data_IF_011205867206
#
_entry.id   IF_011205867206
#
_cell.length_a   1.000
_cell.length_b   1.000
_cell.length_c   1.000
_cell.angle_alpha   90.00
_cell.angle_beta   90.00
_cell.angle_gamma   90.00
#
_symmetry.space_group_name_H-M   'P 1'
#
loop_
_entity.id
_entity.type
_entity.pdbx_description
1 polymer ?
#
# COMPACT_ATOMS: atom_id res chain seq x y z
N UNK A 1 -16.83 -32.06 -42.74
CA UNK A 1 -17.73 -31.54 -41.77
C UNK A 1 -17.68 -32.91 -40.67
N UNK A 2 -17.65 -34.18 -40.45
CA UNK A 2 -17.83 -35.10 -39.39
C UNK A 2 -16.88 -35.24 -38.24
N UNK A 3 -16.00 -34.47 -38.42
CA UNK A 3 -14.69 -34.91 -37.20
C UNK A 3 -14.99 -33.55 -36.56
N UNK A 4 -15.59 -32.56 -36.59
CA UNK A 4 -16.03 -31.46 -36.11
C UNK A 4 -17.09 -31.51 -35.00
N UNK A 5 -18.09 -32.10 -35.65
CA UNK A 5 -19.41 -33.05 -35.16
C UNK A 5 -19.27 -33.85 -33.86
N UNK A 6 -18.21 -34.28 -34.11
CA UNK A 6 -17.78 -35.83 -33.11
C UNK A 6 -17.26 -35.37 -32.19
N UNK A 7 -15.88 -34.42 -31.68
CA UNK A 7 -15.44 -33.47 -30.88
C UNK A 7 -16.29 -32.55 -29.94
N UNK A 8 -17.44 -31.91 -30.67
CA UNK A 8 -18.22 -31.44 -29.88
C UNK A 8 -19.25 -32.33 -28.81
N UNK A 9 -19.36 -33.58 -29.47
CA UNK A 9 -20.21 -34.48 -28.97
C UNK A 9 -19.95 -35.32 -27.74
N UNK A 10 -18.06 -35.35 -27.75
CA UNK A 10 -17.51 -35.98 -26.64
C UNK A 10 -17.28 -34.63 -25.66
N UNK A 11 -16.86 -33.63 -26.39
CA UNK A 11 -17.27 -32.89 -24.82
C UNK A 11 -18.46 -32.58 -24.23
N UNK A 12 -19.51 -32.68 -24.68
CA UNK A 12 -20.86 -32.99 -24.08
C UNK A 12 -21.11 -33.98 -23.17
N UNK A 13 -20.48 -34.68 -23.05
CA UNK A 13 -20.00 -36.55 -23.08
C UNK A 13 -19.11 -36.03 -21.55
N UNK A 14 -18.38 -35.54 -22.01
CA UNK A 14 -17.37 -35.42 -20.76
C UNK A 14 -18.30 -33.85 -19.50
N UNK A 15 -18.83 -33.07 -20.02
CA UNK A 15 -19.70 -32.46 -19.47
C UNK A 15 -20.47 -33.24 -19.03
N UNK A 16 -21.46 -33.67 -19.08
CA UNK A 16 -22.10 -34.55 -18.95
C UNK A 16 -22.24 -35.50 -17.31
N UNK A 17 -20.75 -36.27 -17.94
CA UNK A 17 -20.26 -36.82 -16.99
C UNK A 17 -19.54 -36.45 -16.03
N UNK A 18 -19.20 -35.02 -16.27
CA UNK A 18 -18.62 -34.57 -14.30
C UNK A 18 -19.74 -33.68 -14.02
N UNK A 19 -21.00 -33.74 -14.36
CA UNK A 19 -21.63 -33.13 -14.05
C UNK A 19 -22.78 -34.04 -13.03
N UNK A 20 -22.31 -35.64 -13.72
CA UNK A 20 -23.08 -36.58 -12.85
C UNK A 20 -22.19 -36.97 -11.84
N UNK A 21 -20.98 -37.18 -11.85
CA UNK A 21 -19.76 -36.93 -11.16
C UNK A 21 -20.10 -36.14 -9.84
N UNK A 22 -20.40 -35.35 -10.15
CA UNK A 22 -20.53 -34.06 -9.16
C UNK A 22 -21.98 -34.04 -8.28
N UNK A 23 -23.01 -34.84 -9.24
CA UNK A 23 -24.27 -35.52 -8.62
C UNK A 23 -24.38 -36.59 -7.81
N UNK A 24 -23.43 -37.44 -8.03
CA UNK A 24 -23.75 -38.82 -7.80
C UNK A 24 -22.43 -38.44 -6.37
N UNK A 25 -21.62 -37.85 -6.37
CA UNK A 25 -20.56 -37.21 -4.98
C UNK A 25 -21.67 -36.43 -3.83
N UNK A 26 -22.33 -35.53 -4.28
CA UNK A 26 -23.13 -34.67 -3.80
C UNK A 26 -23.83 -35.85 -2.75
N UNK A 27 -25.07 -36.86 -4.19
CA UNK A 27 -25.67 -37.13 -3.22
C UNK A 27 -24.98 -38.74 -2.52
N UNK A 28 -24.17 -38.93 -2.50
CA UNK A 28 -23.44 -39.92 -1.82
C UNK A 28 -22.71 -38.87 -0.58
N UNK A 29 -23.07 -38.05 -0.57
CA UNK A 29 -22.06 -37.03 0.45
C UNK A 29 -23.88 -37.18 1.07
N UNK A 30 -24.81 -36.80 0.83
CA UNK A 30 -25.96 -36.86 1.50
C UNK A 30 -26.82 -38.10 2.17
N UNK A 31 -26.41 -38.73 1.49
CA UNK A 31 -26.40 -40.45 1.89
C UNK A 31 -26.17 -40.43 3.47
N UNK A 32 -24.93 -39.66 4.17
CA UNK A 32 -25.02 -40.14 5.56
C UNK A 32 -25.74 -39.45 6.14
N UNK A 33 -27.07 -40.12 6.15
CA UNK A 33 -27.39 -39.69 7.10
C UNK A 33 -27.85 -39.46 8.56
N UNK A 34 -27.65 -38.31 9.07
CA UNK A 34 -27.59 -38.27 11.11
C UNK A 34 -29.27 -37.04 10.95
N UNK A 35 -30.27 -37.22 11.61
CA UNK A 35 -31.35 -36.30 12.60
C UNK A 35 -31.25 -34.96 12.59
N UNK A 36 -32.66 -34.20 11.69
CA UNK A 36 -32.81 -33.09 11.42
C UNK A 36 -32.34 -31.76 12.15
N UNK A 37 -32.18 -32.11 13.56
CA UNK A 37 -32.08 -30.63 14.10
C UNK A 37 -30.14 -30.09 14.18
N UNK A 38 -29.62 -31.18 13.25
CA UNK A 38 -28.23 -30.55 13.89
C UNK A 38 -27.58 -30.22 12.13
N UNK A 39 -28.51 -30.24 11.13
CA UNK A 39 -27.64 -30.11 9.84
C UNK A 39 -27.84 -28.38 9.41
N UNK A 40 -28.57 -27.61 10.03
CA UNK A 40 -28.36 -26.03 9.43
C UNK A 40 -27.11 -25.94 10.36
N UNK A 41 -26.40 -26.15 11.47
CA UNK A 41 -25.25 -25.71 11.97
C UNK A 41 -24.26 -26.73 11.20
N UNK A 42 -24.52 -27.77 10.94
CA UNK A 42 -23.35 -28.56 10.02
C UNK A 42 -23.40 -27.81 8.75
N UNK A 43 -24.44 -27.97 8.04
CA UNK A 43 -24.16 -27.24 6.69
C UNK A 43 -23.72 -25.52 6.69
N UNK A 44 -23.81 -24.76 7.39
CA UNK A 44 -23.08 -23.48 7.92
C UNK A 44 -21.48 -24.10 8.32
N UNK A 45 -21.62 -24.80 9.20
CA UNK A 45 -20.13 -25.40 9.54
C UNK A 45 -19.04 -25.93 8.15
N UNK A 46 -20.17 -26.37 7.29
CA UNK A 46 -19.25 -27.07 6.09
C UNK A 46 -18.84 -25.84 5.15
N UNK A 47 -19.96 -25.13 4.88
CA UNK A 47 -19.58 -23.50 3.99
C UNK A 47 -18.05 -22.85 4.93
N UNK A 48 -18.53 -22.80 5.80
CA UNK A 48 -17.25 -22.24 6.89
C UNK A 48 -15.82 -22.77 6.58
N UNK A 49 -15.76 -24.13 6.48
CA UNK A 49 -14.69 -25.19 6.75
C UNK A 49 -13.78 -25.17 5.14
N UNK A 50 -15.51 -24.96 3.94
CA UNK A 50 -15.14 -24.99 2.51
C UNK A 50 -14.50 -23.59 2.12
N UNK A 51 -15.46 -22.49 2.44
CA UNK A 51 -14.93 -21.18 2.05
C UNK A 51 -13.50 -20.60 1.45
N UNK A 52 -12.53 -20.55 2.33
CA UNK A 52 -11.75 -20.10 2.68
C UNK A 52 -10.21 -20.58 2.31
N UNK A 53 -10.68 -22.03 1.75
CA UNK A 53 -9.87 -22.80 0.56
C UNK A 53 -9.84 -22.49 -0.80
N UNK A 54 -11.40 -21.98 -1.23
CA UNK A 54 -12.15 -22.40 -2.42
C UNK A 54 -11.77 -20.66 -2.84
N UNK A 55 -11.99 -19.84 -1.82
CA UNK A 55 -11.22 -18.70 -2.32
C UNK A 55 -10.07 -18.36 -2.52
N UNK A 56 -9.19 -19.15 -1.47
CA UNK A 56 -7.43 -18.98 -1.56
C UNK A 56 -7.12 -19.36 -2.89
N UNK A 57 -7.90 -20.88 -3.19
CA UNK A 57 -7.61 -21.66 -4.91
C UNK A 57 -7.49 -20.60 -5.44
N UNK A 58 -9.24 -20.02 -5.81
CA UNK A 58 -9.28 -18.96 -7.00
C UNK A 58 -8.11 -18.19 -6.85
N UNK A 59 -7.97 -17.25 -6.10
CA UNK A 59 -6.95 -16.40 -5.96
C UNK A 59 -5.53 -16.53 -6.40
N UNK A 60 -4.87 -17.49 -5.96
CA UNK A 60 -4.37 -18.29 -6.79
C UNK A 60 -4.03 -19.14 -8.39
N UNK A 61 -5.24 -19.40 -8.56
CA UNK A 61 -5.35 -19.23 -10.03
C UNK A 61 -5.44 -18.31 -10.40
N UNK A 62 -5.92 -17.08 -10.43
CA UNK A 62 -6.21 -15.86 -10.75
C UNK A 62 -4.43 -14.69 -10.74
N UNK A 63 -3.83 -14.96 -9.85
CA UNK A 63 -2.22 -14.82 -9.90
C UNK A 63 -1.61 -15.49 -10.55
N UNK A 64 -1.66 -16.96 -10.62
CA UNK A 64 -1.07 -17.38 -12.07
C UNK A 64 -1.36 -17.11 -13.29
N UNK A 65 -2.43 -16.85 -13.43
CA UNK A 65 -2.88 -16.17 -15.18
C UNK A 65 -2.58 -15.05 -15.24
N UNK A 66 -2.25 -14.01 -14.10
CA UNK A 66 -1.52 -12.62 -14.10
C UNK A 66 -0.06 -12.85 -14.53
N UNK A 67 0.32 -13.54 -13.64
CA UNK A 67 1.83 -13.50 -13.62
C UNK A 67 2.79 -14.37 -14.25
N UNK A 68 2.39 -15.36 -15.06
CA UNK A 68 2.96 -16.55 -15.80
C UNK A 68 3.33 -17.66 -14.58
N UNK A 69 3.67 -17.18 -13.33
CA UNK A 69 4.02 -18.25 -12.16
C UNK A 69 3.23 -19.37 -11.90
N UNK A 70 3.95 -20.68 -11.77
CA UNK A 70 3.33 -21.70 -11.58
C UNK A 70 3.90 -22.45 -10.92
N UNK A 71 3.92 -24.12 -10.84
CA UNK A 71 4.30 -25.12 -9.95
C UNK A 71 4.95 -24.49 -8.79
N UNK A 72 6.08 -24.68 -8.37
CA UNK A 72 6.76 -24.50 -7.29
C UNK A 72 6.89 -22.91 -6.65
N UNK A 73 7.02 -22.07 -7.83
CA UNK A 73 7.10 -20.76 -7.80
C UNK A 73 5.20 -20.32 -6.98
N UNK A 74 4.91 -20.35 -7.34
CA UNK A 74 2.83 -20.25 -7.15
C UNK A 74 2.87 -20.81 -5.58
N UNK A 75 3.48 -22.18 -5.53
CA UNK A 75 3.61 -23.26 -3.78
C UNK A 75 3.82 -21.80 -2.63
N UNK A 76 5.35 -21.21 -3.54
CA UNK A 76 6.44 -20.81 -2.83
C UNK A 76 5.12 -19.30 -2.34
N UNK A 77 4.52 -18.57 -3.66
CA UNK A 77 3.57 -17.78 -2.70
C UNK A 77 2.33 -17.80 -1.80
N UNK A 78 1.67 -18.92 -1.74
CA UNK A 78 0.66 -19.56 -1.61
C UNK A 78 1.44 -19.83 -0.23
N UNK A 79 1.94 -20.39 0.38
CA UNK A 79 3.10 -20.70 1.70
C UNK A 79 3.57 -19.53 2.26
N UNK A 80 4.01 -18.77 1.63
CA UNK A 80 4.34 -17.02 1.82
C UNK A 80 2.78 -16.41 2.65
N UNK A 81 1.94 -16.42 1.70
CA UNK A 81 0.39 -16.29 2.12
C UNK A 81 -0.02 -16.53 3.33
N UNK A 82 -0.23 -17.77 3.74
CA UNK A 82 -0.29 -18.55 4.51
C UNK A 82 0.51 -18.45 5.90
N UNK A 83 2.07 -18.34 5.56
CA UNK A 83 2.41 -17.96 6.74
C UNK A 83 2.44 -16.39 7.79
N UNK A 84 2.06 -15.89 6.55
CA UNK A 84 2.11 -14.48 6.86
C UNK A 84 0.09 -14.58 7.67
N UNK A 85 -0.49 -14.98 7.16
CA UNK A 85 -1.53 -14.93 7.53
C UNK A 85 -1.85 -15.62 9.42
N UNK A 86 -0.67 -16.62 9.63
CA UNK A 86 -1.28 -16.85 10.62
C UNK A 86 -0.04 -16.22 11.83
N UNK A 87 1.16 -15.41 11.10
CA UNK A 87 2.09 -14.61 12.00
C UNK A 87 0.92 -13.20 12.46
N UNK A 88 0.78 -12.54 11.05
CA UNK A 88 -0.47 -11.27 11.45
C UNK A 88 -1.88 -12.11 11.97
N UNK A 89 -2.49 -12.79 11.62
CA UNK A 89 -3.95 -13.35 12.03
C UNK A 89 -4.39 -12.37 11.24
N UNK A 90 -4.44 -12.58 10.03
CA UNK A 90 -5.44 -11.49 8.76
C UNK A 90 -5.47 -13.19 7.70
N UNK A 91 -6.30 -12.94 6.94
CA UNK A 91 -6.50 -13.95 5.73
C UNK A 91 -5.69 -14.37 4.82
N UNK A 92 -5.63 -15.81 4.47
CA UNK A 92 -4.89 -16.08 3.72
C UNK A 92 -5.01 -15.42 2.18
N UNK A 93 -6.29 -15.62 2.15
CA UNK A 93 -6.97 -15.13 0.54
C UNK A 93 -6.14 -13.57 0.48
N UNK A 94 -6.63 -12.49 0.83
CA UNK A 94 -6.52 -11.10 1.42
C UNK A 94 -5.18 -11.12 1.00
N UNK A 95 -4.19 -11.94 2.09
CA UNK A 95 -2.95 -11.93 1.89
C UNK A 95 -2.33 -11.85 -0.24
N UNK A 96 -3.01 -13.05 -0.75
CA UNK A 96 -2.61 -13.40 -2.48
C UNK A 96 -3.45 -12.13 -3.12
N UNK A 97 -4.30 -11.77 -2.76
CA UNK A 97 -4.97 -10.58 -3.08
C UNK A 97 -3.90 -9.20 -2.65
N UNK A 98 -3.54 -9.13 -1.99
CA UNK A 98 -2.49 -8.34 -1.69
C UNK A 98 -1.15 -8.05 -2.24
N UNK A 99 -1.02 -9.70 -2.85
CA UNK A 99 0.34 -10.00 -4.08
C UNK A 99 0.02 -9.42 -5.33
N UNK A 100 -1.38 -9.87 -5.46
CA UNK A 100 -1.93 -9.27 -7.00
C UNK A 100 -1.99 -8.04 -6.90
N UNK A 101 -2.66 -7.39 -6.32
CA UNK A 101 -2.49 -5.77 -5.94
C UNK A 101 -0.69 -5.32 -6.26
N UNK A 102 0.25 -5.52 -5.16
CA UNK A 102 1.70 -5.45 -5.68
C UNK A 102 1.99 -5.41 -7.15
N UNK A 103 1.34 -6.90 -7.74
CA UNK A 103 2.42 -7.24 -9.03
C UNK A 103 1.91 -6.29 -10.18
N UNK A 104 0.15 -5.91 -9.85
CA UNK A 104 -0.66 -5.20 -11.01
C UNK A 104 -0.17 -3.66 -10.78
N UNK A 105 -0.08 -3.11 -9.67
CA UNK A 105 0.71 -1.57 -9.62
C UNK A 105 2.23 -1.40 -9.53
N UNK A 106 2.96 -2.30 -9.14
CA UNK A 106 4.50 -2.32 -9.32
C UNK A 106 5.17 -2.91 -10.57
N UNK A 107 5.53 -4.07 -10.42
CA UNK A 107 5.47 -5.07 -11.44
C UNK A 107 5.33 -6.48 -11.59
N UNK A 108 4.86 -7.19 -12.54
CA UNK A 108 4.92 -9.23 -12.18
C UNK A 108 6.37 -9.51 -12.39
N UNK A 109 7.24 -9.07 -12.86
CA UNK A 109 8.32 -9.17 -12.81
C UNK A 109 8.80 -10.00 -11.23
N UNK A 110 7.98 -8.99 -10.65
CA UNK A 110 8.39 -9.29 -8.86
C UNK A 110 8.15 -10.93 -8.73
N UNK A 111 7.17 -11.27 -9.14
CA UNK A 111 6.92 -12.98 -9.07
C UNK A 111 7.80 -13.74 -8.90
N UNK A 112 8.89 -13.43 -9.79
CA UNK A 112 9.94 -14.74 -10.05
C UNK A 112 10.94 -14.73 -8.33
N UNK A 113 10.53 -13.56 -7.84
CA UNK A 113 11.25 -13.44 -6.64
C UNK A 113 10.96 -14.08 -5.68
N UNK A 114 10.18 -14.92 -4.78
CA UNK A 114 9.74 -15.42 -3.66
C UNK A 114 9.90 -14.95 -2.48
N UNK A 115 11.02 -14.53 -2.20
CA UNK A 115 11.89 -13.51 -1.10
C UNK A 115 11.13 -12.29 -0.82
N UNK A 116 11.37 -11.91 -2.49
CA UNK A 116 11.07 -10.47 -2.47
C UNK A 116 9.27 -10.56 -1.97
N UNK A 117 8.72 -10.85 -2.73
CA UNK A 117 7.09 -11.29 -1.92
C UNK A 117 6.64 -11.75 -0.85
N UNK A 118 7.97 -12.39 -0.08
CA UNK A 118 7.96 -12.49 1.08
C UNK A 118 7.67 -11.71 1.98
N UNK A 119 8.89 -10.94 1.81
CA UNK A 119 8.87 -9.37 2.85
C UNK A 119 7.91 -8.28 2.10
N UNK A 120 7.97 -7.96 1.41
CA UNK A 120 6.35 -7.45 0.66
C UNK A 120 5.55 -7.08 0.93
N UNK A 121 5.15 -8.79 1.47
CA UNK A 121 3.66 -9.52 2.29
C UNK A 121 3.77 -9.23 3.53
N UNK A 122 4.78 -9.19 4.13
CA UNK A 122 5.12 -8.91 5.84
C UNK A 122 5.00 -7.34 6.09
N UNK A 123 5.93 -6.52 5.18
CA UNK A 123 5.55 -5.26 5.57
C UNK A 123 4.18 -4.69 5.32
N UNK A 124 3.35 -5.25 4.05
CA UNK A 124 1.99 -5.44 4.19
C UNK A 124 1.23 -5.48 5.39
N UNK A 125 1.35 -6.90 5.82
CA UNK A 125 0.84 -7.07 7.65
C UNK A 125 1.33 -6.15 8.19
N UNK A 126 1.97 -5.44 8.55
CA UNK A 126 2.69 -5.00 9.49
C UNK A 126 2.29 -3.81 9.65
N UNK A 127 1.94 -3.12 8.22
CA UNK A 127 1.58 -1.60 8.41
C UNK A 127 -0.33 -1.84 8.07
N UNK A 128 -0.42 -2.79 7.80
CA UNK A 128 -2.06 -3.41 8.00
C UNK A 128 -2.58 -3.45 9.00
N UNK A 129 -2.08 -3.46 10.61
CA UNK A 129 -2.25 -3.28 11.88
C UNK A 129 -2.09 -2.22 12.55
N UNK A 130 -2.04 -1.14 11.75
CA UNK A 130 -1.98 0.20 11.78
C UNK A 130 -3.88 0.73 10.99
N UNK A 131 -3.85 -0.58 10.57
CA UNK A 131 -5.35 -0.10 9.68
C UNK A 131 -6.32 -0.76 9.73
N UNK A 132 -6.65 -1.75 11.03
CA UNK A 132 -7.51 -2.52 11.60
C UNK A 132 -7.72 -3.75 10.96
N UNK A 133 -6.11 -4.39 10.12
CA UNK A 133 -5.89 -5.39 9.64
C UNK A 133 -6.20 -5.55 8.08
N UNK A 134 -6.35 -4.45 7.63
CA UNK A 134 -6.95 -3.96 6.12
C UNK A 134 -5.44 -4.28 5.40
N UNK A 135 -5.20 -5.47 4.94
CA UNK A 135 -4.16 -5.69 3.77
C UNK A 135 -4.08 -5.24 3.00
N UNK A 136 -5.27 -4.93 2.52
CA UNK A 136 -5.53 -3.72 0.63
C UNK A 136 -5.01 -2.67 0.75
N UNK A 137 -5.66 -1.72 1.83
CA UNK A 137 -5.50 -0.46 2.19
C UNK A 137 -3.91 -0.65 1.92
N UNK A 138 -3.63 -1.29 2.94
CA UNK A 138 -1.84 -1.44 3.22
C UNK A 138 -1.08 -1.30 2.10
N UNK A 139 -1.31 -2.42 1.49
CA UNK A 139 -1.02 -2.70 0.12
C UNK A 139 -1.12 -1.17 -1.00
N UNK A 140 -2.32 -0.43 -0.96
CA UNK A 140 -2.43 0.40 -1.86
C UNK A 140 -1.15 1.79 -1.17
N UNK A 141 -1.22 1.50 0.43
CA UNK A 141 -0.42 2.98 0.48
C UNK A 141 0.86 2.43 0.35
N UNK A 142 1.17 1.43 0.36
CA UNK A 142 3.08 0.85 0.11
C UNK A 142 3.17 1.63 -1.38
N UNK A 143 2.94 0.82 -2.04
CA UNK A 143 2.84 0.32 -3.69
C UNK A 143 2.21 1.74 -4.06
N UNK A 144 1.56 2.87 -3.92
CA UNK A 144 1.18 4.25 -4.42
C UNK A 144 2.66 5.17 -3.54
N UNK A 145 2.85 4.80 -2.69
CA UNK A 145 4.73 5.45 -2.03
C UNK A 145 5.71 5.29 -3.13
N UNK A 146 5.78 3.67 -3.29
CA UNK A 146 6.92 3.42 -4.22
C UNK A 146 6.98 3.90 -5.63
N UNK A 147 5.58 3.64 -6.17
CA UNK A 147 5.36 4.54 -7.38
C UNK A 147 5.57 5.88 -7.50
N UNK A 148 5.09 6.76 -6.14
CA UNK A 148 5.10 8.42 -6.79
C UNK A 148 6.40 8.85 -6.65
N UNK A 149 7.46 7.60 -5.47
CA UNK A 149 8.57 7.77 -5.69
C UNK A 149 9.31 6.96 -6.53
N UNK A 150 8.79 6.90 -7.42
CA UNK A 150 9.63 6.21 -8.58
C UNK A 150 10.69 5.02 -8.15
N UNK A 151 10.24 4.16 -6.87
CA UNK A 151 11.38 3.00 -6.65
C UNK A 151 11.37 2.26 -7.42
N UNK A 152 12.69 1.81 -8.30
CA UNK A 152 12.91 0.69 -9.26
C UNK A 152 12.38 -0.84 -8.83
N UNK A 153 11.89 -1.37 -9.47
CA UNK A 153 11.36 -2.82 -9.51
C UNK A 153 12.57 -4.10 -9.87
N UNK A 154 13.60 -2.72 -10.80
CA UNK A 154 14.88 -4.11 -11.07
C UNK A 154 15.43 -5.30 -10.02
N UNK A 155 15.96 -4.87 -8.79
CA UNK A 155 16.31 -5.49 -7.94
C UNK A 155 15.15 -5.49 -6.92
N UNK A 156 14.04 -6.63 -6.69
CA UNK A 156 12.98 -6.82 -6.30
C UNK A 156 13.16 -6.92 -4.65
N UNK A 157 14.76 -7.28 -4.19
CA UNK A 157 15.11 -7.04 -2.88
C UNK A 157 14.97 -6.10 -2.55
N UNK A 158 15.96 -5.32 -3.22
CA UNK A 158 16.04 -3.95 -3.06
C UNK A 158 14.61 -3.37 -2.81
N UNK A 159 13.82 -3.16 -3.82
CA UNK A 159 12.42 -3.02 -3.80
C UNK A 159 11.89 -3.08 -2.42
N UNK A 160 11.72 -4.28 -1.83
CA UNK A 160 11.12 -4.82 -1.13
C UNK A 160 11.91 -4.40 0.24
N UNK A 161 12.86 -3.98 0.42
CA UNK A 161 13.81 -3.28 1.41
C UNK A 161 13.38 -1.70 1.17
N UNK A 162 13.13 -1.15 0.56
CA UNK A 162 13.19 0.68 0.46
C UNK A 162 11.31 0.23 0.50
N UNK A 163 10.39 -0.67 0.53
CA UNK A 163 9.21 -0.74 1.12
C UNK A 163 9.22 -0.29 2.54
N UNK A 164 10.09 -1.95 3.16
CA UNK A 164 9.96 -1.53 4.55
C UNK A 164 10.09 -0.52 4.92
N UNK A 165 11.71 0.44 4.71
CA UNK A 165 11.80 1.78 5.08
C UNK A 165 10.46 3.09 4.78
N UNK A 166 9.99 2.83 4.13
CA UNK A 166 8.67 3.84 3.50
C UNK A 166 7.57 3.29 4.57
N UNK A 167 7.35 2.33 4.87
CA UNK A 167 6.56 1.90 5.65
C UNK A 167 7.00 2.19 7.00
N UNK A 168 7.77 2.24 7.61
CA UNK A 168 8.08 3.23 8.93
C UNK A 168 8.11 4.13 8.73
N UNK A 169 8.88 4.93 7.45
CA UNK A 169 9.00 6.55 7.61
C UNK A 169 7.15 6.92 7.54
N UNK A 170 6.64 6.44 7.01
CA UNK A 170 5.18 6.77 7.21
C UNK A 170 4.07 6.44 8.31
N UNK A 171 4.68 5.45 8.98
CA UNK A 171 3.91 4.86 10.34
C UNK A 171 4.58 6.12 11.47
N UNK A 172 5.81 6.35 11.19
CA UNK A 172 6.20 7.20 12.07
C UNK A 172 5.58 8.68 12.01
N UNK A 173 5.77 8.88 10.39
CA UNK A 173 4.87 10.01 9.93
C UNK A 173 3.49 10.81 10.81
N UNK A 174 2.86 9.54 10.58
CA UNK A 174 1.25 9.64 11.18
C UNK A 174 1.29 9.58 12.39
N UNK A 175 1.97 8.79 13.39
CA UNK A 175 2.11 9.11 14.56
C UNK A 175 2.44 10.24 15.31
N UNK A 176 3.23 10.91 14.72
CA UNK A 176 3.91 12.58 15.59
C UNK A 176 3.24 13.25 14.70
N UNK A 177 2.30 13.20 14.11
CA UNK A 177 1.76 14.38 13.22
C UNK A 177 0.44 14.37 13.11
N UNK A 178 -0.49 14.93 11.86
CA UNK A 178 -1.73 15.12 11.81
C UNK A 178 -2.39 14.40 10.96
N UNK A 179 -2.04 14.23 9.66
CA UNK A 179 -2.22 12.97 8.69
C UNK A 179 -2.01 11.87 8.83
N UNK A 180 -3.10 11.08 9.22
CA UNK A 180 -3.06 9.40 9.13
C UNK A 180 -2.61 8.51 7.64
N UNK A 181 -2.33 7.41 7.76
CA UNK A 181 -1.67 6.71 6.56
C UNK A 181 -2.90 7.22 5.01
N UNK A 182 -3.53 6.78 5.01
CA UNK A 182 -4.70 7.15 4.14
C UNK A 182 -4.65 8.49 3.26
N UNK A 183 -4.34 9.58 4.31
CA UNK A 183 -4.18 10.66 3.77
C UNK A 183 -2.92 11.15 3.47
N UNK A 184 -1.67 10.72 4.26
CA UNK A 184 -0.51 10.10 3.55
C UNK A 184 -0.92 9.70 2.10
N UNK A 185 -1.50 9.41 1.99
CA UNK A 185 -1.20 8.00 0.27
C UNK A 185 -1.79 9.06 -0.81
N UNK A 186 -3.04 9.69 -0.06
CA UNK A 186 -3.79 10.81 -1.01
C UNK A 186 -2.69 12.16 -1.37
N UNK A 187 -1.81 12.38 -0.36
CA UNK A 187 -1.35 13.76 -0.71
C UNK A 187 -0.37 13.33 -1.57
N UNK A 188 0.12 11.78 -1.28
CA UNK A 188 1.43 11.05 -2.44
C UNK A 188 1.00 11.05 -3.81
N UNK A 189 0.19 10.96 -4.30
CA UNK A 189 -0.50 10.77 -5.24
C UNK A 189 -0.45 11.85 -6.22
N UNK A 190 -0.73 13.06 -5.64
CA UNK A 190 -0.58 14.21 -6.05
C UNK A 190 0.88 14.95 -5.85
N UNK A 191 1.75 14.86 -4.98
CA UNK A 191 3.23 15.56 -5.11
C UNK A 191 3.89 14.82 -5.10
N UNK A 192 4.35 13.07 -4.72
CA UNK A 192 5.38 12.64 -4.61
C UNK A 192 6.53 12.26 -6.18
N UNK A 193 5.89 12.33 -7.41
CA UNK A 193 6.74 12.61 -8.31
C UNK A 193 7.17 14.12 -8.26
N UNK A 194 6.82 14.88 -8.07
CA UNK A 194 7.39 16.62 -8.17
C UNK A 194 8.50 16.45 -7.06
N UNK A 195 7.92 16.19 -5.80
CA UNK A 195 8.99 16.23 -4.78
C UNK A 195 10.24 15.23 -5.05
N UNK A 196 10.48 14.17 -5.42
CA UNK A 196 11.19 13.27 -5.67
C UNK A 196 12.19 14.69 -7.33
N UNK A 197 11.15 15.21 -8.05
CA UNK A 197 11.98 15.86 -9.18
C UNK A 197 12.74 17.05 -8.86
N UNK A 198 12.44 17.49 -7.28
CA UNK A 198 12.46 19.04 -6.99
C UNK A 198 13.46 18.62 -6.08
N UNK A 199 13.92 17.60 -5.69
CA UNK A 199 14.99 16.97 -4.77
C UNK A 199 15.01 16.52 -3.24
N UNK A 200 13.65 16.34 -2.93
CA UNK A 200 13.14 16.36 -1.35
C UNK A 200 13.33 14.63 -1.57
N UNK A 201 14.09 14.13 -0.40
CA UNK A 201 13.66 13.11 0.32
C UNK A 201 12.32 12.82 0.53
N UNK A 202 11.87 11.17 0.50
CA UNK A 202 10.70 10.29 0.79
C UNK A 202 10.06 11.53 2.42
N UNK A 203 11.36 11.42 3.64
CA UNK A 203 11.25 12.00 4.83
C UNK A 203 11.03 13.24 4.78
N UNK A 204 11.83 14.03 4.04
CA UNK A 204 11.22 15.32 3.84
C UNK A 204 9.20 15.95 3.20
N UNK A 205 9.25 14.95 2.29
CA UNK A 205 8.10 14.55 1.78
C UNK A 205 7.26 15.02 2.80
N UNK A 206 6.89 13.77 3.42
CA UNK A 206 6.14 12.98 4.71
C UNK A 206 6.08 14.19 6.01
N UNK A 207 7.02 14.75 6.08
CA UNK A 207 6.69 16.12 6.73
C UNK A 207 6.54 16.98 6.36
N UNK A 208 6.89 17.39 5.49
CA UNK A 208 5.81 18.73 4.68
C UNK A 208 4.25 18.47 4.79
N UNK A 209 3.68 17.14 4.40
CA UNK A 209 2.30 17.06 4.52
C UNK A 209 1.63 16.74 5.66
N UNK A 210 2.35 16.40 6.52
CA UNK A 210 1.89 16.50 8.56
C UNK A 210 2.11 18.34 8.46
N UNK A 211 2.69 19.00 7.99
CA UNK A 211 2.57 20.61 8.40
C UNK A 211 1.25 21.34 7.59
N UNK A 212 0.95 20.56 6.32
CA UNK A 212 0.00 21.08 5.25
C UNK A 212 -1.43 20.72 6.04
N UNK A 213 -1.83 19.24 6.45
CA UNK A 213 -3.06 18.55 7.51
C UNK A 213 -2.56 19.24 8.33
N UNK A 214 -2.05 19.98 9.50
CA UNK A 214 -2.09 20.42 10.30
C UNK A 214 -2.62 21.94 10.35
N UNK A 215 -2.63 22.59 8.95
CA UNK A 215 -2.93 24.12 8.69
C UNK A 215 -4.00 23.38 7.81
N UNK A 216 -4.70 22.32 7.89
CA UNK A 216 -6.30 22.05 7.36
C UNK A 216 -6.06 22.00 5.52
N UNK A 217 -5.02 21.74 5.69
CA UNK A 217 -5.03 21.28 3.62
C UNK A 217 -4.81 19.27 3.61
N UNK A 218 -5.75 18.94 4.03
CA UNK A 218 -5.86 17.52 4.54
C UNK A 218 -5.75 16.39 3.03
N UNK A 219 -5.28 15.46 2.95
CA UNK A 219 -4.86 14.59 2.02
C UNK A 219 -4.80 14.94 0.80
N UNK A 220 -5.08 14.88 -0.76
CA UNK A 220 -5.04 15.20 -1.80
C UNK A 220 -5.22 16.80 -1.94
N UNK A 221 -5.80 17.20 -1.17
CA UNK A 221 -5.80 18.87 -1.25
C UNK A 221 -4.53 19.40 -0.47
N UNK A 222 -3.96 18.92 0.01
CA UNK A 222 -2.76 19.40 1.19
C UNK A 222 -1.32 18.88 -0.22
N UNK A 223 -1.64 17.74 -0.39
CA UNK A 223 -0.79 17.14 -1.87
C UNK A 223 -0.62 18.04 -3.14
N UNK A 224 -1.82 18.28 -3.65
CA UNK A 224 -1.82 19.70 -4.32
C UNK A 224 -1.20 20.44 -4.48
N UNK A 225 -1.24 20.99 -2.93
CA UNK A 225 -0.96 22.29 -2.60
C UNK A 225 0.49 22.49 -2.25
N UNK A 226 1.40 21.29 -1.79
CA UNK A 226 2.37 21.10 -1.60
C UNK A 226 3.66 21.26 -3.12
N UNK A 227 2.26 20.22 -4.14
CA UNK A 227 3.27 20.57 -5.45
C UNK A 227 3.04 21.70 -6.15
N UNK A 228 2.09 22.52 -5.55
CA UNK A 228 1.93 23.67 -5.91
C UNK A 228 3.27 24.66 -5.72
N UNK A 229 3.49 24.79 -4.21
CA UNK A 229 5.01 26.01 -3.70
C UNK A 229 6.06 24.80 -4.44
N UNK A 230 6.02 23.67 -4.50
CA UNK A 230 7.34 23.28 -5.08
C UNK A 230 7.46 24.01 -6.26
N UNK A 231 6.24 23.53 -6.78
CA UNK A 231 7.20 24.22 -8.57
C UNK A 231 6.69 25.64 -8.67
N UNK A 232 6.38 26.57 -8.11
CA UNK A 232 6.41 27.84 -7.75
C UNK A 232 7.78 28.14 -7.42
N UNK A 233 8.38 27.10 -6.48
CA UNK A 233 9.84 27.33 -5.90
C UNK A 233 10.63 26.81 -7.05
N UNK A 234 10.62 26.06 -8.02
CA UNK A 234 11.03 26.05 -8.86
C UNK A 234 11.24 26.25 -10.23
N UNK A 235 10.64 27.34 -10.60
CA UNK A 235 10.00 28.59 -11.74
C UNK A 235 11.63 29.23 -11.99
N UNK A 236 12.43 29.36 -10.90
CA UNK A 236 13.93 30.13 -11.19
C UNK A 236 13.53 31.61 -11.82
N UNK A 237 14.27 31.64 -13.24
CA UNK A 237 14.12 32.42 -14.63
C UNK A 237 13.04 32.71 -14.47
N UNK A 238 11.94 31.71 -14.58
CA UNK A 238 10.92 32.04 -15.48
C UNK A 238 9.50 32.58 -14.32
N UNK A 239 9.90 32.95 -13.17
CA UNK A 239 9.04 33.40 -12.19
C UNK A 239 8.88 34.90 -12.87
N UNK A 240 7.30 35.63 -12.67
CA UNK A 240 7.07 36.64 -12.90
C UNK A 240 7.78 37.86 -12.85
N UNK A 241 7.71 38.93 -13.55
CA UNK A 241 8.43 40.37 -13.41
C UNK A 241 8.54 40.68 -11.97
N UNK A 242 7.17 40.88 -11.60
CA UNK A 242 6.63 41.47 -10.19
C UNK A 242 7.08 40.65 -9.48
N UNK A 243 6.83 39.39 -9.40
CA UNK A 243 7.11 38.59 -8.33
C UNK A 243 9.04 38.89 -7.64
N UNK A 244 9.61 38.48 -9.41
CA UNK A 244 10.95 38.51 -9.27
C UNK A 244 11.43 40.34 -8.83
N UNK A 245 11.18 41.02 -9.18
CA UNK A 245 11.42 42.22 -8.92
C UNK A 245 10.77 42.64 -7.41
N UNK A 246 9.96 42.01 -6.45
CA UNK A 246 9.63 42.10 -5.36
C UNK A 246 10.54 41.26 -4.54
N UNK A 247 10.75 40.06 -4.66
CA UNK A 247 12.12 39.14 -3.94
C UNK A 247 13.44 39.42 -3.88
N UNK A 248 13.76 40.28 -4.99
CA UNK A 248 15.07 40.65 -5.32
C UNK A 248 15.15 42.26 -4.22
N UNK A 249 14.20 42.87 -4.20
CA UNK A 249 13.84 43.90 -3.62
C UNK A 249 14.03 43.64 -2.00
N UNK A 250 13.36 42.78 -1.33
CA UNK A 250 13.60 41.90 -0.09
C UNK A 250 14.73 41.25 -0.10
N UNK A 251 16.01 41.18 -1.02
CA UNK A 251 17.17 40.49 -0.65
C UNK A 251 16.83 38.68 -0.35
N UNK A 252 15.93 38.43 -1.55
CA UNK A 252 15.48 37.05 -1.88
C UNK A 252 16.10 36.83 -3.16
N UNK A 253 17.37 35.44 -3.43
CA UNK A 253 17.58 35.35 -4.65
C UNK A 253 16.75 34.21 -5.40
N UNK A 254 16.04 34.49 -6.62
CA UNK A 254 15.50 33.02 -7.50
C UNK A 254 16.37 32.43 -7.49
N UNK A 255 17.95 32.42 -7.68
CA UNK A 255 18.24 31.05 -7.82
C UNK A 255 18.68 30.19 -6.66
N UNK A 256 18.51 31.32 -5.60
CA UNK A 256 18.40 30.23 -4.12
C UNK A 256 17.09 29.62 -3.61
N UNK A 257 16.17 30.04 -4.35
CA UNK A 257 15.25 29.44 -4.42
C UNK A 257 14.54 28.28 -5.05
N UNK A 258 15.45 28.32 -6.41
CA UNK A 258 14.89 27.33 -7.18
C UNK A 258 16.30 26.01 -6.70
N UNK A 259 17.19 25.99 -6.26
CA UNK A 259 18.27 25.10 -6.17
C UNK A 259 17.87 24.34 -5.33
N UNK A 260 17.71 23.13 -6.14
CA UNK A 260 17.23 21.82 -4.74
C UNK A 260 18.48 21.31 -4.52
N UNK A 261 19.62 21.74 -4.48
CA UNK A 261 20.87 21.60 -3.84
C UNK A 261 20.41 21.79 -2.09
N UNK A 262 20.11 23.25 -2.23
CA UNK A 262 19.70 23.48 -0.66
C UNK A 262 18.44 23.10 -0.34
N UNK A 263 18.23 22.41 0.89
CA UNK A 263 17.41 22.07 2.12
C UNK A 263 16.42 22.88 2.00
N UNK A 264 15.17 22.05 1.41
CA UNK A 264 13.84 23.19 1.38
C UNK A 264 13.48 23.78 2.30
N UNK A 265 13.55 23.56 3.64
CA UNK A 265 13.57 24.28 4.81
C UNK A 265 14.25 25.74 5.10
N UNK A 266 15.36 25.34 4.39
CA UNK A 266 16.24 26.84 4.34
C UNK A 266 15.85 27.61 3.26
N UNK A 267 15.60 27.46 2.41
CA UNK A 267 14.61 28.00 1.09
C UNK A 267 13.17 28.42 1.63
N UNK A 268 12.52 28.35 2.35
CA UNK A 268 11.24 28.48 2.90
C UNK A 268 11.74 29.61 4.18
N UNK A 269 12.59 29.40 4.88
CA UNK A 269 13.24 30.05 6.33
C UNK A 269 13.22 31.56 5.23
N UNK A 270 14.10 31.43 3.98
CA UNK A 270 14.69 32.68 3.35
C UNK A 270 13.20 33.44 3.01
N UNK A 271 12.00 32.87 3.33
CA UNK A 271 11.19 33.50 2.41
C UNK A 271 10.05 34.40 4.01
N UNK A 272 10.56 34.10 4.87
CA UNK A 272 10.31 35.16 6.11
C UNK A 272 10.23 36.04 5.76
N UNK A 273 11.63 36.76 4.98
CA UNK A 273 11.47 38.46 5.09
C UNK A 273 9.96 38.57 4.34
N UNK A 274 9.12 37.95 3.64
CA UNK A 274 8.34 38.73 2.96
C UNK A 274 7.01 38.02 3.71
N UNK A 275 7.28 37.09 4.52
CA UNK A 275 6.10 36.63 5.18
C UNK A 275 4.80 37.49 5.49
N UNK A 276 4.95 38.72 6.17
CA UNK A 276 4.22 39.61 6.78
C UNK A 276 3.72 40.38 5.32
N UNK A 277 4.16 40.50 4.09
CA UNK A 277 3.60 41.11 2.71
C UNK A 277 2.85 40.61 1.75
N UNK A 278 1.72 40.70 2.62
CA UNK A 278 0.52 39.54 1.33
C UNK A 278 0.36 39.53 0.05
N UNK A 279 0.71 41.06 -0.16
CA UNK A 279 -0.01 41.67 -1.60
C UNK A 279 1.87 40.58 -2.52
N UNK A 280 3.04 40.63 -1.98
CA UNK A 280 4.33 40.11 -2.56
C UNK A 280 4.18 38.41 -2.46
N UNK A 281 3.91 38.10 -1.41
CA UNK A 281 3.19 36.37 -1.22
C UNK A 281 1.93 36.24 -2.29
N UNK A 282 1.32 36.75 -2.07
CA UNK A 282 0.12 36.51 -3.02
C UNK A 282 0.87 36.87 -4.36
N UNK A 283 1.53 37.19 -5.26
CA UNK A 283 2.20 37.29 -6.87
C UNK A 283 3.67 35.95 -6.34
N UNK A 284 3.68 35.88 -5.53
CA UNK A 284 4.72 34.61 -5.72
C UNK A 284 3.73 33.25 -6.19
N UNK A 285 3.27 33.08 -4.89
CA UNK A 285 2.95 32.14 -4.96
C UNK A 285 0.85 31.57 -5.47
N UNK A 286 0.88 33.04 -5.83
CA UNK A 286 -0.64 33.07 -6.16
C UNK A 286 -1.66 32.93 -5.38
N UNK A 287 -3.01 33.25 -5.03
CA UNK A 287 -3.79 33.27 -4.11
C UNK A 287 -4.34 32.28 -3.79
N UNK A 288 -4.30 30.66 -4.28
CA UNK A 288 -4.56 29.71 -3.80
C UNK A 288 -3.99 29.21 -3.42
N UNK A 289 -2.62 29.62 -3.56
CA UNK A 289 -1.21 28.41 -2.55
C UNK A 289 -0.30 29.24 -1.72
N UNK A 290 -1.34 30.59 -1.51
CA UNK A 290 -0.73 31.71 -0.05
C UNK A 290 -0.63 31.22 0.87
N UNK A 291 -2.09 30.36 1.45
CA UNK A 291 -2.28 30.18 2.47
C UNK A 291 -1.23 28.66 2.64
N UNK A 292 -1.19 27.65 2.12
CA UNK A 292 -0.11 26.80 1.79
C UNK A 292 1.35 27.11 2.43
N UNK A 293 2.09 27.83 1.21
CA UNK A 293 3.23 29.05 1.45
C UNK A 293 3.52 28.86 2.90
N UNK A 294 2.89 30.05 3.58
CA UNK A 294 2.96 30.88 5.00
C UNK A 294 3.02 29.69 6.04
N UNK A 295 2.13 28.34 5.68
CA UNK A 295 1.52 27.02 6.57
C UNK A 295 3.09 26.87 6.26
N UNK A 296 4.17 26.10 5.22
CA UNK A 296 5.23 25.43 5.01
C UNK A 296 6.17 26.47 5.96
N UNK A 297 5.86 27.97 5.25
CA UNK A 297 7.19 29.05 5.84
C UNK A 297 7.15 29.21 7.59
N UNK A 298 6.28 28.74 7.95
CA UNK A 298 5.66 28.94 9.65
C UNK A 298 6.33 27.77 10.10
N UNK A 299 6.20 26.73 9.52
CA UNK A 299 6.22 25.02 9.92
C UNK A 299 7.61 24.47 9.58
N UNK A 300 8.53 25.23 8.83
CA UNK A 300 10.13 24.75 8.09
C UNK A 300 10.76 24.36 9.05
N UNK A 301 10.68 24.82 10.65
CA UNK A 301 11.39 24.70 11.72
C UNK A 301 10.94 22.95 12.00
N UNK A 302 9.32 23.12 12.40
CA UNK A 302 8.72 21.84 12.68
C UNK A 302 9.00 20.52 11.84
N UNK A 303 9.08 21.12 10.50
CA UNK A 303 9.36 19.93 9.30
C UNK A 303 10.36 19.21 9.45
N UNK A 304 11.48 19.98 9.63
CA UNK A 304 13.05 19.64 10.15
C UNK A 304 13.02 18.57 10.88
N UNK A 305 12.52 19.27 12.23
CA UNK A 305 12.41 18.37 13.06
C UNK A 305 11.22 17.00 12.91
N UNK A 306 11.13 17.08 12.13
CA UNK A 306 9.86 15.91 11.87
C UNK A 306 10.49 14.23 11.51
N UNK A 307 11.10 15.98 9.80
CA UNK A 307 12.21 14.93 8.93
C UNK A 307 13.03 13.99 9.94
N UNK A 308 13.56 14.62 10.79
CA UNK A 308 14.98 13.94 11.46
C UNK A 308 14.13 12.26 12.57
N UNK A 309 13.17 13.18 12.82
CA UNK A 309 12.34 11.74 13.81
C UNK A 309 11.82 10.47 12.96
N UNK A 310 11.33 10.98 11.95
CA UNK A 310 10.66 9.60 11.01
C UNK A 310 11.73 9.35 9.82
N UNK A 311 13.40 10.08 10.03
CA UNK A 311 14.13 8.89 9.30
C UNK A 311 15.04 8.27 10.34
N UNK A 312 15.08 6.75 9.69
CA UNK A 312 15.53 5.55 10.13
C UNK A 312 14.70 4.83 10.93
N UNK A 313 13.64 4.76 11.25
CA UNK A 313 12.69 4.60 12.06
C UNK A 313 12.67 3.24 12.13
N UNK A 314 11.94 2.19 13.28
CA UNK A 314 11.20 1.17 12.96
C UNK A 314 9.86 0.95 13.71
N UNK A 315 9.49 2.39 13.35
CA UNK A 315 7.76 2.72 13.93
C UNK A 315 6.84 1.56 13.56
N UNK A 316 6.72 0.89 12.22
CA UNK A 316 5.78 0.34 11.89
C UNK A 316 5.92 -0.73 12.33
N UNK A 317 7.06 -1.05 13.10
CA UNK A 317 6.86 -2.72 13.31
C UNK A 317 6.77 -2.16 15.15
N UNK A 318 7.55 -1.17 15.92
CA UNK A 318 6.73 -1.17 17.13
C UNK A 318 5.60 -1.07 17.27
N UNK A 319 4.75 -0.49 15.99
CA UNK A 319 3.27 0.00 16.55
C UNK A 319 2.87 -1.81 16.50
N UNK A 320 3.02 -2.26 15.21
CA UNK A 320 2.28 -3.44 15.03
C UNK A 320 2.61 -4.41 16.46
N UNK A 321 3.82 -4.67 16.61
CA UNK A 321 3.84 -5.02 18.21
C UNK A 321 3.42 -5.26 19.29
N UNK A 322 2.71 -3.79 19.20
CA UNK A 322 1.97 -3.89 20.60
C UNK A 322 0.48 -3.50 20.05
N UNK A 323 0.30 -3.65 18.99
CA UNK A 323 -1.34 -3.57 18.06
C UNK A 323 -1.43 -5.57 18.28
N UNK A 324 -0.56 -6.45 17.98
CA UNK A 324 -0.54 -7.68 17.94
C UNK A 324 -0.23 -8.10 19.07
N UNK A 325 0.03 -7.26 20.33
CA UNK A 325 -0.10 -8.00 21.74
C UNK A 325 -1.28 -7.49 21.81
N UNK A 326 -2.56 -7.01 21.73
CA UNK A 326 -4.12 -7.11 22.35
C UNK A 326 -4.58 -8.90 22.42
N UNK A 327 -6.03 -8.97 22.97
CA UNK A 327 -6.03 -9.99 22.84
C UNK A 327 -7.08 -10.42 21.36
N UNK A 328 -7.70 -9.66 21.10
CA UNK A 328 -8.22 -9.74 20.16
C UNK A 328 -7.06 -9.91 18.75
N UNK A 329 -6.14 -9.63 18.37
CA UNK A 329 -5.09 -9.77 17.75
C UNK A 329 -4.64 -11.69 17.63
N UNK A 330 -4.39 -11.82 19.14
CA UNK A 330 -4.55 -13.33 19.77
C UNK A 330 -4.86 -14.25 19.12
N UNK A 331 -6.74 -13.74 19.24
CA UNK A 331 -7.81 -14.49 18.73
C UNK A 331 -7.84 -14.92 16.89
N UNK A 332 -7.28 -13.71 16.11
CA UNK A 332 -7.56 -13.55 15.24
C UNK A 332 -5.93 -14.63 14.67
N UNK A 333 -5.15 -14.70 15.30
CA UNK A 333 -3.93 -14.93 15.19
C UNK A 333 -4.11 -17.18 15.25
N UNK A 334 -4.84 -17.01 16.22
CA UNK A 334 -5.15 -18.56 16.68
C UNK A 334 -6.32 -18.90 15.67
N UNK A 335 -7.09 -18.00 15.36
CA UNK A 335 -8.57 -18.63 14.17
C UNK A 335 -7.16 -19.02 12.46
N UNK A 336 -6.89 -18.13 12.39
CA UNK A 336 -5.72 -18.34 10.58
C UNK A 336 -5.14 -19.78 11.18
N UNK A 337 -4.66 -19.69 12.19
CA UNK A 337 -3.93 -21.35 12.55
C UNK A 337 -4.61 -22.44 12.37
N UNK A 338 -5.96 -21.94 13.36
CA UNK A 338 -7.35 -23.27 12.83
C UNK A 338 -7.35 -23.27 11.75
N UNK A 339 -7.47 -22.26 10.47
CA UNK A 339 -8.61 -22.29 9.50
C UNK A 339 -7.28 -23.12 8.22
N UNK A 340 -5.70 -22.22 8.81
CA UNK A 340 -4.74 -23.53 7.93
C UNK A 340 -4.33 -24.68 8.09
N UNK A 341 -4.85 -25.35 9.27
CA UNK A 341 -5.22 -26.68 10.00
C UNK A 341 -5.93 -27.50 8.94
N UNK A 342 -7.55 -26.68 9.25
CA UNK A 342 -8.50 -27.54 8.63
C UNK A 342 -8.19 -27.30 7.02
N UNK A 343 -7.33 -26.37 6.12
CA UNK A 343 -7.14 -26.36 4.86
C UNK A 343 -6.27 -27.81 4.40
N UNK A 344 -5.58 -27.97 5.33
CA UNK A 344 -4.16 -28.82 4.84
C UNK A 344 -4.56 -30.55 5.52
N UNK A 345 -5.28 -30.65 6.25
CA UNK A 345 -5.96 -32.17 6.44
C UNK A 345 -7.00 -31.92 5.37
N UNK A 346 -7.83 -31.23 4.44
CA UNK A 346 -8.69 -31.17 3.39
C UNK A 346 -7.89 -31.35 2.09
N UNK A 347 -6.61 -31.62 1.77
CA UNK A 347 -5.97 -31.29 1.14
C UNK A 347 -4.88 -32.98 0.51
N UNK A 348 -4.88 -33.53 1.94
CA UNK A 348 -4.88 -34.68 2.31
C UNK A 348 -5.67 -36.01 2.04
N UNK A 349 -7.20 -35.15 1.95
CA UNK A 349 -8.48 -36.49 1.85
C UNK A 349 -8.32 -36.18 0.70
N UNK A 350 -7.74 -35.23 -0.61
CA UNK A 350 -8.25 -35.35 -1.76
C UNK A 350 -7.30 -36.33 -2.74
N UNK A 351 -5.80 -36.38 -2.06
CA UNK A 351 -4.90 -37.43 -2.40
C UNK A 351 -5.15 -38.69 -2.41
N UNK A 352 -5.84 -39.32 -1.30
CA UNK A 352 -6.19 -40.60 -1.20
C UNK A 352 -7.63 -41.03 -1.70
#
# INVERSE_FOLDING_TARGET
MGKITDKVKDIGKAADDATKSFGDCYKALLSVSLAAEGLSTLEQGFKDIIAPGVTLNSQMAELSAITGVTGEGLKAIETAARETAKTFGTDASANVESYKLVLSQLDPEIAKNAEAMKMMGEHINVLSKQMGGDTVAATNVLTTSMNQFGISTESPIEAAQTMGEMMNTMSSAAQAGSAELPQIQSALEQVGMVAKTTGLSFEETNAQIQILDKAGKKGSEGGVALRNVLTTLSEGRFTSKLAAEGLKNAGISLTYLADTSIPLTDRLKTLRKIQGDTALMTKVFGKENMAAAIAMINGADEAENLTQQITGTNSAMDQAEIIMGSYAEKMARTKAWWDDLKRKFKNHLKQI
#
